data_IF_456633832190
#
_entry.id   IF_456633832190
#
_cell.length_a   1.000
_cell.length_b   1.000
_cell.length_c   1.000
_cell.angle_alpha   90.00
_cell.angle_beta   90.00
_cell.angle_gamma   90.00
#
_symmetry.space_group_name_H-M   'P 1'
#
loop_
_entity.id
_entity.type
_entity.pdbx_description
1 polymer ?
#
# COMPACT_ATOMS: atom_id res chain seq x y z
N UNK A 1 -15.80 0.94 -12.20
CA UNK A 1 -14.95 2.39 -13.22
C UNK A 1 -14.67 2.99 -12.49
N UNK A 2 -14.77 4.05 -11.17
CA UNK A 2 -13.84 4.93 -10.72
C UNK A 2 -12.69 4.78 -10.20
N UNK A 3 -12.45 3.42 -9.74
CA UNK A 3 -10.98 2.59 -9.77
C UNK A 3 -9.88 3.25 -10.46
N UNK A 4 -10.13 2.63 -11.92
CA UNK A 4 -9.54 3.28 -12.93
C UNK A 4 -8.68 4.27 -13.26
N UNK A 5 -10.05 5.56 -12.58
CA UNK A 5 -9.42 6.77 -13.10
C UNK A 5 -8.66 7.26 -12.30
N UNK A 6 -8.11 6.54 -10.74
CA UNK A 6 -7.42 6.39 -9.99
C UNK A 6 -5.57 5.93 -10.33
N UNK A 7 -5.85 4.92 -11.35
CA UNK A 7 -4.58 4.60 -11.79
C UNK A 7 -4.25 5.27 -12.77
N UNK A 8 -4.93 7.08 -13.63
CA UNK A 8 -4.49 7.24 -14.23
C UNK A 8 -2.47 8.24 -13.68
N UNK A 9 -2.83 9.29 -12.76
CA UNK A 9 -1.92 9.61 -12.14
C UNK A 9 -1.00 8.71 -11.40
N UNK A 10 -1.50 7.19 -11.01
CA UNK A 10 0.14 6.46 -10.92
C UNK A 10 0.63 5.81 -12.46
N UNK A 11 -0.09 5.68 -13.23
CA UNK A 11 0.81 5.18 -14.27
C UNK A 11 1.29 6.34 -14.88
N UNK A 12 1.28 8.18 -14.92
CA UNK A 12 1.65 9.09 -15.56
C UNK A 12 3.46 9.06 -14.87
N UNK A 13 3.02 9.05 -13.11
CA UNK A 13 3.73 9.42 -12.33
C UNK A 13 5.21 8.10 -12.97
N UNK A 14 4.61 6.65 -12.88
CA UNK A 14 5.30 5.64 -13.31
C UNK A 14 6.21 5.56 -14.86
N UNK A 15 5.70 6.59 -15.68
CA UNK A 15 6.02 6.28 -16.83
C UNK A 15 7.25 7.62 -16.67
N UNK A 16 7.16 9.41 -16.16
CA UNK A 16 7.88 9.67 -16.51
C UNK A 16 8.74 9.64 -15.49
N UNK A 17 9.07 8.35 -14.24
CA UNK A 17 9.58 7.95 -13.58
C UNK A 17 10.77 7.20 -14.09
N UNK A 18 10.36 6.04 -15.14
CA UNK A 18 11.47 5.05 -15.87
C UNK A 18 12.22 5.76 -17.22
N UNK A 19 11.59 7.25 -17.20
CA UNK A 19 12.25 7.85 -18.50
C UNK A 19 13.47 8.83 -17.63
N UNK A 20 14.45 7.77 -18.57
CA UNK A 20 15.53 9.15 -18.18
C UNK A 20 15.65 10.65 -18.36
N UNK A 21 15.85 10.89 -16.97
CA UNK A 21 16.24 12.56 -17.26
C UNK A 21 16.96 13.20 -18.56
N UNK A 22 16.01 13.98 -19.14
CA UNK A 22 16.17 14.54 -20.72
C UNK A 22 16.17 15.77 -20.10
N UNK A 23 17.64 17.15 -20.31
CA UNK A 23 16.92 18.04 -21.00
C UNK A 23 16.24 18.64 -21.80
N UNK A 24 14.61 19.17 -21.84
CA UNK A 24 13.80 19.60 -22.41
C UNK A 24 13.53 21.21 -22.35
N UNK A 25 13.95 21.76 -23.62
CA UNK A 25 13.36 23.01 -23.67
C UNK A 25 11.76 23.68 -23.78
N UNK A 26 10.82 23.79 -22.95
CA UNK A 26 9.74 23.94 -22.87
C UNK A 26 9.32 25.61 -22.81
N UNK A 27 8.97 25.82 -23.72
CA UNK A 27 9.02 27.74 -23.70
C UNK A 27 10.20 28.20 -23.09
N UNK A 28 10.98 28.20 -23.64
CA UNK A 28 12.44 28.89 -23.65
C UNK A 28 12.87 28.71 -21.68
N UNK A 29 12.54 27.69 -21.45
CA UNK A 29 13.25 27.63 -19.95
C UNK A 29 13.61 26.02 -20.33
N UNK A 30 14.67 25.66 -20.03
CA UNK A 30 15.36 24.40 -19.73
C UNK A 30 14.91 23.67 -18.10
N UNK A 31 14.41 22.58 -18.47
CA UNK A 31 13.66 21.55 -17.10
C UNK A 31 14.57 20.25 -17.71
N UNK A 32 14.53 19.78 -16.59
CA UNK A 32 15.32 18.05 -16.54
C UNK A 32 13.66 17.62 -16.71
N UNK A 33 12.93 16.92 -18.15
CA UNK A 33 12.14 15.82 -17.92
C UNK A 33 12.19 14.33 -17.48
N UNK A 34 12.19 13.95 -16.66
CA UNK A 34 12.64 12.66 -16.00
C UNK A 34 12.81 12.34 -14.71
N UNK A 35 12.92 11.09 -14.18
CA UNK A 35 13.20 11.13 -12.60
C UNK A 35 12.12 11.22 -11.49
N UNK A 36 12.73 11.05 -10.38
CA UNK A 36 11.71 11.20 -9.59
C UNK A 36 10.79 12.54 -9.52
N UNK A 37 11.63 13.73 -9.19
CA UNK A 37 10.66 15.23 -9.35
C UNK A 37 10.22 14.99 -10.44
N UNK A 38 10.73 14.83 -11.59
CA UNK A 38 9.56 15.43 -12.97
C UNK A 38 8.17 14.58 -12.63
N UNK A 39 8.28 13.11 -12.32
CA UNK A 39 7.49 12.27 -11.93
C UNK A 39 6.63 12.54 -10.68
N UNK A 40 6.95 13.18 -9.43
CA UNK A 40 6.45 13.71 -8.92
C UNK A 40 5.44 14.87 -9.04
N UNK A 41 6.00 15.58 -10.06
CA UNK A 41 5.34 17.06 -10.49
C UNK A 41 4.34 16.17 -11.42
N UNK A 42 4.47 15.42 -12.40
CA UNK A 42 3.27 15.12 -12.98
C UNK A 42 2.29 14.25 -12.15
N UNK A 43 2.52 13.46 -10.90
CA UNK A 43 1.76 12.79 -10.52
C UNK A 43 1.12 14.30 -9.48
N UNK A 44 1.37 15.34 -8.84
CA UNK A 44 0.23 15.76 -8.73
C UNK A 44 -0.35 16.68 -9.52
N UNK A 45 -0.20 17.16 -10.58
CA UNK A 45 -0.63 17.79 -11.87
C UNK A 45 -1.98 16.90 -12.25
N UNK A 46 -1.80 15.60 -12.61
CA UNK A 46 -2.46 14.72 -13.34
C UNK A 46 -3.67 14.29 -12.52
N UNK A 47 -2.98 13.77 -10.61
CA UNK A 47 -4.32 14.15 -10.03
C UNK A 47 -5.10 15.19 -9.91
N UNK A 48 -4.63 16.79 -9.70
CA UNK A 48 -5.44 17.96 -9.85
C UNK A 48 -6.39 18.14 -10.95
N UNK A 49 -5.98 17.71 -12.00
CA UNK A 49 -6.78 17.51 -13.51
C UNK A 49 -7.60 16.32 -13.36
N UNK A 50 -7.02 15.27 -12.82
CA UNK A 50 -8.46 14.34 -13.04
C UNK A 50 -9.58 14.03 -11.97
N UNK A 51 -9.35 14.68 -10.69
CA UNK A 51 -10.17 14.52 -9.28
C UNK A 51 -10.35 16.17 -9.90
N UNK A 52 -9.62 17.09 -9.61
CA UNK A 52 -10.73 18.17 -10.70
C UNK A 52 -11.81 18.15 -11.32
N UNK A 53 -11.44 17.33 -12.48
CA UNK A 53 -12.67 16.81 -13.67
C UNK A 53 -13.60 16.37 -13.28
N UNK A 54 -13.08 14.97 -12.22
CA UNK A 54 -14.25 13.98 -11.77
C UNK A 54 -15.24 14.89 -10.37
N UNK A 55 -14.63 16.14 -9.72
CA UNK A 55 -15.11 17.04 -8.88
C UNK A 55 -16.27 18.10 -9.67
N UNK A 56 -15.53 18.40 -10.64
CA UNK A 56 -16.82 18.89 -11.78
C UNK A 56 -17.93 18.38 -12.45
N UNK A 57 -17.47 17.46 -12.69
CA UNK A 57 -18.91 16.39 -13.26
C UNK A 57 -19.47 15.77 -12.12
N UNK A 58 -19.18 15.44 -10.82
CA UNK A 58 -19.98 13.96 -10.19
C UNK A 58 -20.34 15.30 -9.07
N UNK A 59 -19.87 16.39 -8.69
CA UNK A 59 -19.47 17.50 -7.14
C UNK A 59 -19.61 16.42 -6.32
N UNK A 60 -19.11 15.42 -6.27
CA UNK A 60 -18.67 14.45 -5.04
C UNK A 60 -17.22 13.87 -5.32
N UNK A 61 -16.45 13.83 -4.54
CA UNK A 61 -15.11 12.88 -4.44
C UNK A 61 -15.16 11.90 -3.35
N UNK A 62 -15.23 10.46 -3.35
CA UNK A 62 -15.01 9.78 -2.52
C UNK A 62 -13.74 10.10 -1.00
N UNK A 63 -14.32 9.29 -0.13
CA UNK A 63 -13.01 9.92 1.06
C UNK A 63 -11.77 9.55 0.64
N UNK A 64 -11.59 8.56 -0.08
CA UNK A 64 -10.10 7.48 -0.28
C UNK A 64 -9.83 8.63 -1.60
N UNK A 65 -10.41 9.01 -2.51
CA UNK A 65 -9.75 10.24 -3.43
C UNK A 65 -9.72 11.61 -2.34
N UNK A 66 -10.23 11.79 -1.82
CA UNK A 66 -9.77 12.92 -1.04
C UNK A 66 -8.41 12.90 -0.33
N UNK A 67 -8.46 11.58 0.34
CA UNK A 67 -6.86 11.35 1.16
C UNK A 67 -5.85 11.44 0.01
N UNK A 68 -6.38 10.27 -0.82
CA UNK A 68 -5.22 10.08 -1.93
C UNK A 68 -4.73 11.80 -2.74
N UNK A 69 -5.41 12.47 -3.18
CA UNK A 69 -5.19 13.82 -3.34
C UNK A 69 -4.63 14.54 -2.51
N UNK A 70 -4.84 15.00 -1.34
CA UNK A 70 -4.18 15.38 0.08
C UNK A 70 -2.97 14.95 0.13
N UNK A 71 -2.58 13.72 0.13
CA UNK A 71 -1.43 13.01 0.44
C UNK A 71 -0.76 12.99 -0.58
N UNK A 72 -0.90 12.97 -2.24
CA UNK A 72 -0.65 13.23 -3.07
C UNK A 72 -0.13 14.60 -2.99
N UNK A 73 -0.51 15.94 -2.72
CA UNK A 73 -0.25 17.40 -2.63
C UNK A 73 0.41 17.69 -1.54
N UNK A 74 0.64 17.06 -0.25
CA UNK A 74 1.54 17.14 0.43
C UNK A 74 2.76 16.20 0.68
N UNK A 75 2.80 15.15 0.62
CA UNK A 75 3.91 14.43 0.27
C UNK A 75 4.76 14.72 -1.05
N UNK A 76 4.34 15.01 -2.33
CA UNK A 76 4.60 15.25 -3.05
C UNK A 76 5.10 16.81 -3.04
N UNK A 77 4.36 17.39 -2.73
CA UNK A 77 5.08 18.89 -2.58
C UNK A 77 6.18 19.65 -1.43
N UNK A 78 5.93 19.00 -0.37
CA UNK A 78 7.44 18.59 0.34
C UNK A 78 8.30 17.48 -0.98
N UNK A 79 8.54 16.64 -1.20
CA UNK A 79 9.22 16.30 -2.35
C UNK A 79 10.02 17.43 -3.16
N UNK A 80 8.83 18.40 -3.94
CA UNK A 80 9.56 19.21 -4.63
C UNK A 80 10.05 20.22 -3.81
N UNK A 81 9.79 21.07 -2.94
CA UNK A 81 9.71 21.82 -2.13
C UNK A 81 11.28 21.44 -1.58
N UNK A 82 11.52 20.33 -1.33
CA UNK A 82 12.94 19.98 -0.11
C UNK A 82 13.47 18.95 -1.16
N UNK A 83 13.33 19.33 -2.35
CA UNK A 83 14.29 18.41 -3.27
C UNK A 83 15.10 17.42 -3.22
N UNK A 84 13.90 16.55 -1.98
CA UNK A 84 14.30 15.27 -1.67
C UNK A 84 13.18 14.14 -1.59
N UNK A 85 13.73 12.74 -1.92
CA UNK A 85 12.70 11.82 -2.12
C UNK A 85 12.17 11.25 -0.63
N UNK A 86 13.32 11.72 -0.26
CA UNK A 86 12.88 11.26 1.46
C UNK A 86 11.37 10.85 2.07
N UNK A 87 10.28 11.76 1.74
CA UNK A 87 9.64 12.49 1.82
C UNK A 87 8.52 11.28 1.21
N UNK A 88 8.79 10.53 0.07
CA UNK A 88 7.85 9.95 -1.09
C UNK A 88 8.60 8.11 0.02
N UNK A 89 9.91 8.06 -0.05
CA UNK A 89 10.82 6.90 0.67
C UNK A 89 9.91 6.28 1.70
N UNK A 90 9.45 7.56 2.70
CA UNK A 90 8.44 7.41 4.10
C UNK A 90 6.99 6.61 3.44
N UNK A 91 6.55 7.38 2.74
CA UNK A 91 5.01 6.48 2.40
C UNK A 91 5.03 5.21 2.73
N UNK A 92 5.53 4.13 2.45
CA UNK A 92 5.71 2.67 2.37
C UNK A 92 5.78 2.36 3.40
N UNK A 93 6.54 2.29 4.29
CA UNK A 93 7.55 1.71 5.59
C UNK A 93 6.19 2.68 6.20
N UNK A 94 5.37 3.97 6.50
CA UNK A 94 4.82 4.39 7.16
C UNK A 94 3.37 3.62 7.25
N UNK A 95 2.80 3.57 6.01
CA UNK A 95 1.36 2.63 5.64
C UNK A 95 1.85 1.18 6.10
N UNK A 96 2.43 0.69 6.15
CA UNK A 96 2.34 -0.67 6.30
C UNK A 96 2.61 -0.68 7.99
N UNK A 97 3.60 0.40 8.78
CA UNK A 97 3.48 -0.05 10.26
C UNK A 97 2.30 0.56 10.40
N UNK A 98 1.30 1.57 10.45
CA UNK A 98 -0.17 1.92 10.36
C UNK A 98 -0.90 0.54 10.29
N UNK A 99 -0.80 -0.10 9.25
CA UNK A 99 -1.67 -1.08 9.07
C UNK A 99 -1.50 -2.35 10.72
N UNK A 100 -0.11 -2.32 10.52
CA UNK A 100 0.39 -2.86 11.87
C UNK A 100 0.34 -2.69 13.28
N UNK A 101 -0.30 -1.29 13.35
CA UNK A 101 -1.22 -0.96 14.26
C UNK A 101 -2.06 -1.03 14.42
N UNK A 102 -3.09 -0.75 13.31
CA UNK A 102 -4.77 -1.01 13.22
C UNK A 102 -4.56 -2.35 13.71
N UNK A 103 -3.42 -3.55 12.61
CA UNK A 103 -3.87 -5.08 13.39
C UNK A 103 -3.77 -5.41 14.83
N UNK A 104 -2.54 -4.46 15.71
CA UNK A 104 -2.69 -4.30 16.89
C UNK A 104 -3.50 -3.92 17.54
N UNK A 105 -3.67 -3.16 17.48
CA UNK A 105 -5.37 -2.06 18.13
C UNK A 105 -6.05 -3.18 17.83
N UNK A 106 -6.26 -3.81 17.28
CA UNK A 106 -7.89 -4.93 17.10
C UNK A 106 -7.86 -5.94 18.05
N UNK A 107 -6.68 -6.02 18.66
CA UNK A 107 -6.38 -6.91 19.70
C UNK A 107 -7.12 -6.36 21.23
N UNK A 108 -6.86 -4.83 21.27
CA UNK A 108 -7.16 -4.45 22.67
C UNK A 108 -8.89 -4.30 22.52
N UNK A 109 -8.83 -3.80 20.85
CA UNK A 109 -10.26 -2.69 20.68
C UNK A 109 -11.21 -3.47 20.54
N UNK A 110 -11.89 -4.33 20.97
CA UNK A 110 -13.27 -5.34 20.53
C UNK A 110 -13.18 -6.55 20.76
N UNK A 111 -13.94 -7.40 20.77
CA UNK A 111 -14.27 -8.55 20.78
C UNK A 111 -13.73 -9.92 19.65
N UNK A 112 -13.48 -9.03 18.38
CA UNK A 112 -12.72 -10.06 17.43
C UNK A 112 -12.09 -8.99 17.00
N UNK A 113 -10.44 -9.91 16.53
CA UNK A 113 -9.50 -9.58 15.89
C UNK A 113 -9.63 -9.05 14.19
N UNK A 114 -8.96 -7.91 14.03
CA UNK A 114 -9.22 -7.39 12.76
C UNK A 114 -9.31 -8.52 11.41
N UNK A 115 -8.47 -9.20 11.38
CA UNK A 115 -8.74 -10.46 10.21
C UNK A 115 -9.56 -11.42 10.59
N UNK A 116 -10.27 -11.41 11.55
CA UNK A 116 -11.45 -11.95 11.73
C UNK A 116 -13.07 -11.33 11.15
N UNK A 117 -12.78 -9.83 10.91
CA UNK A 117 -13.51 -8.56 10.98
C UNK A 117 -13.90 -8.93 9.46
N UNK A 118 -12.73 -8.78 9.04
CA UNK A 118 -12.24 -9.38 7.32
C UNK A 118 -13.05 -10.36 6.76
N UNK A 119 -12.27 -11.42 7.14
CA UNK A 119 -12.19 -13.00 6.42
C UNK A 119 -12.97 -13.88 7.28
N UNK A 120 -13.76 -13.44 8.13
CA UNK A 120 -14.67 -14.34 9.12
C UNK A 120 -16.23 -14.51 8.95
N UNK A 121 -16.53 -14.17 7.44
CA UNK A 121 -17.42 -14.21 6.56
C UNK A 121 -16.92 -15.62 5.46
N UNK A 122 -15.89 -15.30 5.13
CA UNK A 122 -15.37 -16.74 4.16
C UNK A 122 -15.41 -17.89 5.09
N UNK A 123 -14.21 -17.72 6.15
CA UNK A 123 -13.84 -19.03 6.82
C UNK A 123 -14.48 -19.31 8.25
N UNK A 124 -14.73 -19.95 8.76
CA UNK A 124 -14.96 -20.86 10.33
C UNK A 124 -13.97 -21.10 11.11
N UNK A 125 -13.18 -20.48 11.68
CA UNK A 125 -12.26 -20.98 12.61
C UNK A 125 -12.08 -20.32 13.59
N UNK A 126 -11.80 -21.32 15.28
CA UNK A 126 -11.76 -20.93 16.23
C UNK A 126 -10.36 -20.07 16.82
N UNK A 127 -11.01 -19.43 17.46
CA UNK A 127 -10.67 -17.78 18.18
C UNK A 127 -8.95 -17.64 18.19
N UNK A 128 -8.49 -18.90 18.70
CA UNK A 128 -7.07 -19.38 18.98
C UNK A 128 -6.55 -18.74 17.39
N UNK A 129 -7.30 -19.64 16.77
CA UNK A 129 -6.70 -19.00 15.21
C UNK A 129 -6.57 -18.26 14.83
N UNK A 130 -7.60 -17.15 14.61
CA UNK A 130 -7.82 -15.90 13.92
C UNK A 130 -6.79 -14.94 15.16
N UNK A 131 -6.48 -15.15 16.66
CA UNK A 131 -5.68 -14.78 17.04
C UNK A 131 -4.26 -14.48 16.55
N UNK A 132 -3.59 -16.17 16.32
CA UNK A 132 -2.29 -16.35 15.31
C UNK A 132 -2.13 -16.03 14.50
N UNK A 133 -3.38 -15.77 13.59
CA UNK A 133 -3.29 -14.65 11.83
C UNK A 133 -3.03 -13.70 12.39
N UNK A 134 -3.79 -13.01 13.13
CA UNK A 134 -3.42 -11.34 13.10
C UNK A 134 -2.27 -11.28 13.65
N UNK A 135 -1.61 -11.78 14.42
CA UNK A 135 -0.56 -12.13 14.66
C UNK A 135 0.48 -11.88 13.39
N UNK A 136 0.59 -12.84 12.99
CA UNK A 136 0.78 -13.28 11.06
C UNK A 136 1.06 -11.63 10.84
N UNK A 137 -0.40 -11.34 10.51
CA UNK A 137 -0.21 -10.28 9.76
C UNK A 137 0.71 -8.84 10.37
N UNK A 138 0.16 -8.69 11.56
CA UNK A 138 1.07 -7.75 12.32
C UNK A 138 2.62 -7.88 12.23
N UNK A 139 3.48 -8.79 11.92
CA UNK A 139 4.41 -9.44 12.09
C UNK A 139 5.06 -9.06 10.30
N UNK A 140 3.75 -9.12 9.56
CA UNK A 140 4.04 -9.52 8.25
C UNK A 140 4.22 -7.60 7.98
N UNK A 141 3.05 -6.95 8.21
CA UNK A 141 3.00 -5.68 8.15
C UNK A 141 4.42 -4.80 8.67
N UNK A 142 4.97 -5.28 10.00
CA UNK A 142 6.08 -4.91 10.48
C UNK A 142 7.51 -5.31 9.75
N UNK A 143 7.59 -6.10 9.63
CA UNK A 143 8.72 -6.67 8.27
C UNK A 143 8.81 -6.08 7.19
N UNK A 144 7.56 -6.01 6.24
CA UNK A 144 7.26 -5.46 5.09
C UNK A 144 7.94 -4.10 5.39
N UNK A 145 7.60 -3.32 6.41
CA UNK A 145 7.46 -2.03 6.75
C UNK A 145 9.28 -1.17 6.84
N UNK A 146 9.81 -2.96 7.70
CA UNK A 146 11.05 -2.39 7.91
C UNK A 146 12.06 -2.76 6.83
N UNK A 147 11.53 -3.67 5.77
CA UNK A 147 12.23 -4.37 4.54
C UNK A 147 12.22 -2.76 3.59
N UNK A 148 10.92 -2.26 3.35
CA UNK A 148 10.48 -1.22 2.60
C UNK A 148 11.61 0.11 3.27
N UNK A 149 11.60 0.24 4.23
CA UNK A 149 12.51 1.72 4.93
C UNK A 149 14.29 1.34 4.60
N UNK A 150 14.42 -0.27 4.83
CA UNK A 150 15.80 -0.83 4.76
C UNK A 150 16.12 -0.30 3.34
N UNK A 151 15.35 -1.28 2.19
CA UNK A 151 15.63 -0.94 0.83
C UNK A 151 15.52 0.31 0.33
N UNK A 152 14.67 1.74 0.81
CA UNK A 152 14.57 2.74 0.31
C UNK A 152 15.76 3.96 0.96
N UNK A 153 16.30 3.50 2.05
CA UNK A 153 17.67 4.06 2.49
C UNK A 153 18.79 3.93 2.26
N UNK A 154 19.04 2.15 1.73
CA UNK A 154 20.53 1.55 1.38
C UNK A 154 20.85 1.60 -0.22
N UNK A 155 19.35 1.28 -0.99
CA UNK A 155 19.03 0.73 -2.21
C UNK A 155 18.03 1.98 -2.99
N UNK A 156 18.92 3.15 -3.14
CA UNK A 156 18.19 4.34 -3.55
C UNK A 156 17.61 4.31 -4.92
N UNK A 157 18.14 3.84 -5.61
CA UNK A 157 18.09 3.12 -7.26
C UNK A 157 17.00 2.33 -6.86
N UNK A 158 16.70 1.41 -6.52
CA UNK A 158 15.86 0.48 -6.67
C UNK A 158 14.42 0.50 -6.25
N UNK A 159 14.12 1.23 -4.52
CA UNK A 159 13.51 1.01 -3.77
C UNK A 159 12.27 1.27 -4.46
N UNK A 160 11.89 2.03 -5.59
CA UNK A 160 10.47 2.00 -6.43
C UNK A 160 10.41 0.70 -6.61
N UNK A 161 10.77 -0.02 -7.62
CA UNK A 161 10.96 -0.91 -8.19
C UNK A 161 10.61 -2.09 -6.68
N UNK A 162 11.73 -1.77 -5.52
CA UNK A 162 11.20 -3.09 -4.31
C UNK A 162 9.47 -3.08 -4.05
N UNK A 163 9.21 -1.17 -3.83
CA UNK A 163 7.83 -1.02 -3.71
C UNK A 163 6.52 -1.87 -4.30
N UNK A 164 6.97 -2.24 -5.52
CA UNK A 164 5.94 -2.21 -6.15
C UNK A 164 6.10 -3.64 -6.63
N UNK A 165 7.22 -4.60 -7.16
CA UNK A 165 7.69 -5.77 -7.20
C UNK A 165 7.75 -6.41 -5.83
N UNK A 166 8.57 -5.92 -5.35
CA UNK A 166 9.37 -6.69 -3.55
C UNK A 166 7.96 -6.72 -2.66
N UNK A 167 6.75 -5.87 -2.97
CA UNK A 167 6.01 -5.73 -2.27
C UNK A 167 4.60 -7.07 -2.62
N UNK A 168 4.55 -6.69 -3.80
CA UNK A 168 3.69 -8.02 -4.28
C UNK A 168 4.57 -9.44 -3.75
N UNK A 169 5.74 -9.70 -4.26
CA UNK A 169 6.50 -10.92 -3.74
C UNK A 169 6.31 -11.35 -2.29
N UNK A 170 6.34 -10.54 -1.37
CA UNK A 170 6.34 -10.61 -0.08
C UNK A 170 5.56 -10.98 0.35
N UNK A 171 4.34 -10.35 -0.23
CA UNK A 171 2.72 -10.49 -0.13
C UNK A 171 2.52 -12.20 -0.53
N UNK A 172 2.65 -12.04 -1.97
CA UNK A 172 2.05 -13.82 -2.54
C UNK A 172 2.80 -14.39 -1.36
N UNK A 173 4.34 -14.66 -1.11
CA UNK A 173 4.86 -15.59 -0.31
C UNK A 173 3.90 -15.58 1.09
N UNK A 174 3.55 -14.75 1.50
CA UNK A 174 2.72 -14.43 2.90
C UNK A 174 1.71 -15.05 2.68
N UNK A 175 0.35 -14.74 1.51
CA UNK A 175 -0.44 -15.62 1.33
C UNK A 175 -0.39 -16.88 1.38
N UNK A 176 0.44 -17.43 0.62
CA UNK A 176 0.55 -18.89 0.30
C UNK A 176 0.93 -19.53 1.68
N UNK A 177 2.00 -18.85 2.37
CA UNK A 177 2.00 -19.48 4.10
C UNK A 177 0.85 -19.30 5.07
N UNK A 178 0.34 -17.96 4.72
CA UNK A 178 -0.95 -17.99 5.57
C UNK A 178 -2.23 -19.74 4.80
N UNK A 179 -2.26 -19.82 3.58
CA UNK A 179 -2.80 -20.65 2.99
C UNK A 179 -2.38 -21.88 3.31
N UNK A 180 -1.26 -22.04 3.59
CA UNK A 180 -0.79 -23.57 4.46
C UNK A 180 -1.22 -24.08 5.57
N UNK A 181 -0.84 -22.82 6.22
CA UNK A 181 -1.31 -22.57 7.40
C UNK A 181 -2.65 -22.74 7.91
N UNK A 182 -3.87 -22.36 6.76
CA UNK A 182 -5.44 -22.49 7.13
C UNK A 182 -5.93 -23.98 6.82
N UNK A 183 -5.09 -24.52 5.59
CA UNK A 183 -5.81 -25.81 4.99
C UNK A 183 -5.44 -26.92 6.40
N UNK A 184 -4.55 -26.54 6.99
CA UNK A 184 -4.17 -27.54 8.10
C UNK A 184 -4.71 -27.73 9.13
N UNK A 185 -5.65 -26.29 9.97
CA UNK A 185 -6.73 -26.10 10.85
C UNK A 185 -7.90 -26.54 10.29
N UNK A 186 -8.45 -26.02 8.93
CA UNK A 186 -9.68 -26.41 8.34
C UNK A 186 -10.09 -28.03 8.34
N UNK A 187 -9.24 -28.99 8.15
CA UNK A 187 -9.16 -30.07 8.44
C UNK A 187 -9.67 -30.93 10.18
N UNK A 188 -9.39 -30.21 11.37
CA UNK A 188 -9.37 -30.84 12.43
C UNK A 188 -10.99 -30.28 13.32
N UNK A 189 -11.85 -30.65 12.50
CA UNK A 189 -13.22 -30.47 12.57
C UNK A 189 -13.32 -31.55 13.44
N UNK A 190 -13.61 -31.84 15.32
CA UNK A 190 -13.26 -33.58 15.70
C UNK A 190 -14.69 -33.64 15.97
N UNK A 191 -15.79 -33.94 15.15
CA UNK A 191 -17.06 -34.16 15.34
C UNK A 191 -17.04 -35.73 14.96
N UNK A 192 -15.78 -36.40 14.77
CA UNK A 192 -15.48 -37.91 14.69
C UNK A 192 -14.89 -38.87 15.97
N UNK A 193 -14.66 -38.15 17.12
CA UNK A 193 -14.67 -38.97 18.17
C UNK A 193 -15.84 -39.47 18.61
N UNK A 194 -16.40 -40.77 17.72
CA UNK A 194 -17.47 -41.52 18.45
C UNK A 194 -17.47 -41.80 20.07
N UNK A 195 -18.77 -41.59 20.67
CA UNK A 195 -18.31 -42.11 22.09
C UNK A 195 -18.77 -43.81 22.24
N UNK A 196 -17.42 -43.46 23.01
CA UNK A 196 -17.62 -45.20 23.93
C UNK A 196 -18.60 -45.66 24.13
N UNK A 197 -19.47 -46.74 23.65
CA UNK A 197 -20.12 -47.20 24.47
C UNK A 197 -19.67 -47.94 26.01
#
# INVERSE_FOLDING_TARGET
>A
MKQFIDFIPLLLFFIVYKLDPRPMEVAGHHFEFGGIYSATAMLIISSLVVYGALFLRQRKLEKGQWLTLIACLVFGGLTLTFHSETFLKWKAPVVNWLFALGFAGSHFIGDRVLIKRIMGHALTLPDAIWTRLNLAWIAFFLFCGAANLFVAFTFQDFWVDFKVFGSLGMTVIFLVAQGVYLSRHLHDDPSTSKPKD
#
